data_IF_223423711191
#
_entry.id   IF_223423711191
#
_cell.length_a   1.000
_cell.length_b   1.000
_cell.length_c   1.000
_cell.angle_alpha   90.00
_cell.angle_beta   90.00
_cell.angle_gamma   90.00
#
_symmetry.space_group_name_H-M   'P 1'
#
loop_
_entity.id
_entity.type
_entity.pdbx_description
1 polymer ?
#
# COMPACT_ATOMS: atom_id res chain seq x y z
N UNK A 1 -9.35 -8.95 33.46
CA UNK A 1 -10.07 -9.82 32.75
C UNK A 1 -8.82 -9.52 31.35
N UNK A 2 -7.68 -10.11 31.44
CA UNK A 2 -6.72 -9.70 30.12
C UNK A 2 -7.47 -10.42 29.03
N UNK A 3 -8.16 -10.29 28.48
CA UNK A 3 -8.44 -10.82 26.48
C UNK A 3 -7.12 -11.57 26.49
N UNK A 4 -6.91 -13.15 26.66
CA UNK A 4 -5.90 -13.74 25.54
C UNK A 4 -5.60 -13.52 24.17
N UNK A 5 -4.88 -12.89 23.50
CA UNK A 5 -5.27 -12.71 21.99
C UNK A 5 -4.65 -13.99 21.32
N UNK A 6 -5.61 -15.42 20.75
CA UNK A 6 -4.74 -16.52 20.28
C UNK A 6 -3.55 -15.75 19.38
N UNK A 7 -2.06 -17.03 19.49
CA UNK A 7 -1.69 -16.42 18.76
C UNK A 7 -1.94 -17.00 17.05
N UNK A 8 -1.67 -16.00 16.65
CA UNK A 8 -1.26 -15.75 14.80
C UNK A 8 -0.58 -17.65 13.78
N UNK A 9 -1.50 -18.14 13.52
CA UNK A 9 -0.75 -19.79 13.22
C UNK A 9 0.05 -19.03 11.78
N UNK A 10 1.20 -19.76 12.10
CA UNK A 10 2.26 -19.31 11.00
C UNK A 10 2.05 -19.48 9.66
N UNK A 11 2.08 -18.27 8.20
CA UNK A 11 1.61 -18.27 7.02
C UNK A 11 3.24 -19.33 6.54
N UNK A 12 2.74 -20.15 5.82
CA UNK A 12 4.16 -20.49 5.00
C UNK A 12 4.53 -19.92 4.19
N UNK A 13 6.12 -19.96 4.60
CA UNK A 13 7.23 -18.63 3.94
C UNK A 13 7.02 -18.85 2.53
N UNK A 14 6.39 -18.21 1.86
CA UNK A 14 6.79 -18.52 -0.11
C UNK A 14 8.53 -17.85 0.09
N UNK A 15 8.99 -18.87 -0.07
CA UNK A 15 10.64 -19.06 -0.05
C UNK A 15 10.91 -17.85 -1.20
N UNK A 16 11.99 -17.27 -0.88
CA UNK A 16 12.61 -16.03 -0.45
C UNK A 16 13.06 -15.69 -2.37
N UNK A 17 12.05 -15.23 -2.63
CA UNK A 17 11.90 -15.28 -4.44
C UNK A 17 13.15 -14.22 -4.62
N UNK A 18 14.47 -14.13 -5.28
CA UNK A 18 14.85 -13.78 -6.03
C UNK A 18 14.18 -12.98 -7.16
N UNK A 19 14.11 -11.61 -7.76
CA UNK A 19 12.89 -10.94 -8.52
C UNK A 19 12.57 -11.60 -9.71
N UNK A 20 12.06 -13.17 -10.14
CA UNK A 20 11.78 -13.51 -10.74
C UNK A 20 10.68 -12.89 -11.89
N UNK A 21 11.13 -12.64 -12.79
CA UNK A 21 9.93 -11.83 -13.27
C UNK A 21 8.42 -13.10 -13.52
N UNK A 22 7.43 -12.35 -13.24
CA UNK A 22 6.40 -12.86 -13.32
C UNK A 22 6.11 -14.00 -14.61
N UNK A 23 6.31 -15.13 -14.85
CA UNK A 23 6.38 -16.26 -16.12
C UNK A 23 5.01 -15.58 -16.66
N UNK A 24 5.64 -15.98 -18.06
CA UNK A 24 4.45 -15.47 -18.87
C UNK A 24 3.53 -16.54 -18.61
N UNK A 25 2.19 -15.97 -18.77
CA UNK A 25 0.61 -16.36 -18.19
C UNK A 25 0.32 -16.78 -17.05
N UNK A 26 0.45 -16.11 -15.84
CA UNK A 26 -0.13 -16.26 -14.83
C UNK A 26 -0.78 -14.42 -14.43
N UNK A 27 -2.15 -14.83 -14.59
CA UNK A 27 -2.69 -13.51 -14.04
C UNK A 27 -2.11 -13.11 -12.70
N UNK A 28 -2.56 -12.09 -12.23
CA UNK A 28 -1.97 -11.02 -10.78
C UNK A 28 -2.97 -11.23 -10.12
N UNK A 29 -3.57 -11.95 -8.81
CA UNK A 29 -4.53 -11.65 -7.79
C UNK A 29 -4.28 -10.59 -6.78
N UNK A 30 -5.24 -9.42 -7.02
CA UNK A 30 -5.12 -8.58 -6.19
C UNK A 30 -6.01 -8.06 -5.19
N UNK A 31 -5.74 -8.31 -4.24
CA UNK A 31 -7.13 -8.04 -2.79
C UNK A 31 -6.93 -6.47 -3.06
N UNK A 32 -8.37 -5.69 -3.16
CA UNK A 32 -8.44 -4.67 -2.62
C UNK A 32 -9.28 -4.51 -1.56
N UNK A 33 -8.48 -3.92 -0.31
CA UNK A 33 -8.92 -3.13 0.79
C UNK A 33 -10.94 -2.80 0.55
N UNK A 34 -11.83 -3.07 1.14
CA UNK A 34 -13.11 -2.09 1.00
C UNK A 34 -13.44 -2.60 3.11
N UNK A 35 -13.31 -1.59 3.17
CA UNK A 35 -13.87 -1.51 4.87
C UNK A 35 -14.56 -0.02 5.42
N UNK A 36 -14.70 -0.27 7.21
CA UNK A 36 -14.03 0.70 8.01
C UNK A 36 -12.93 1.88 7.59
N UNK A 37 -13.00 3.06 7.27
CA UNK A 37 -11.74 3.95 7.23
C UNK A 37 -11.87 4.00 5.27
N UNK A 38 -12.44 3.36 4.62
CA UNK A 38 -12.25 3.40 3.22
C UNK A 38 -13.49 4.97 2.86
N UNK A 39 -12.79 5.48 1.91
CA UNK A 39 -13.30 7.06 1.75
C UNK A 39 -15.10 6.71 0.51
N UNK A 40 -14.58 5.82 0.13
CA UNK A 40 -15.51 5.13 -1.30
C UNK A 40 -15.97 4.39 -1.23
N UNK A 41 -17.28 3.88 -1.66
CA UNK A 41 -17.76 2.69 -1.94
C UNK A 41 -16.78 1.91 -2.77
N UNK A 42 -16.47 0.15 -3.31
CA UNK A 42 -15.69 0.21 -4.24
C UNK A 42 -16.22 0.37 -5.50
N UNK A 43 -17.22 0.53 -5.69
CA UNK A 43 -17.86 1.10 -7.04
C UNK A 43 -17.90 1.75 -7.35
N UNK A 44 -16.97 2.93 -6.38
CA UNK A 44 -17.26 4.09 -6.92
C UNK A 44 -15.38 4.98 -6.99
N UNK A 45 -14.50 3.47 -6.43
CA UNK A 45 -13.24 3.65 -6.27
C UNK A 45 -12.55 3.45 -8.17
N UNK A 46 -11.94 5.08 -8.63
CA UNK A 46 -11.38 4.70 -9.55
C UNK A 46 -10.14 3.87 -9.80
N UNK A 47 -9.47 3.72 -9.09
CA UNK A 47 -8.55 2.54 -8.32
C UNK A 47 -8.54 1.56 -9.12
N UNK A 48 -9.74 0.86 -8.12
CA UNK A 48 -10.94 -0.48 -8.36
C UNK A 48 -11.28 -0.29 -9.73
N UNK A 49 -11.74 0.36 -10.77
CA UNK A 49 -12.23 0.24 -11.47
C UNK A 49 -11.17 0.21 -12.93
N UNK A 50 -9.74 1.03 -12.16
CA UNK A 50 -8.56 0.66 -13.53
C UNK A 50 -8.01 -0.99 -13.28
N UNK A 51 -7.81 -1.14 -11.93
CA UNK A 51 -7.37 -2.39 -11.97
C UNK A 51 -8.24 -3.26 -12.66
N UNK A 52 -9.45 -3.26 -12.43
CA UNK A 52 -10.49 -4.07 -12.69
C UNK A 52 -10.27 -4.39 -14.25
N UNK A 53 -9.72 -3.40 -15.32
CA UNK A 53 -10.17 -3.12 -16.84
C UNK A 53 -9.09 -3.99 -16.89
N UNK A 54 -7.70 -4.14 -16.60
CA UNK A 54 -6.85 -4.80 -16.66
C UNK A 54 -7.37 -6.32 -17.08
N UNK A 55 -7.11 -6.94 -18.29
CA UNK A 55 -7.37 -8.23 -18.40
C UNK A 55 -5.98 -9.69 -18.13
N UNK A 56 -5.21 -9.31 -16.87
CA UNK A 56 -4.45 -9.71 -16.12
C UNK A 56 -3.97 -9.52 -15.28
N UNK A 57 -5.20 -8.73 -14.88
CA UNK A 57 -5.10 -8.67 -13.08
C UNK A 57 -6.82 -9.10 -12.56
N UNK A 58 -6.34 -10.15 -11.75
CA UNK A 58 -7.99 -11.06 -10.91
C UNK A 58 -7.94 -10.00 -9.87
N UNK A 59 -8.91 -8.90 -9.94
CA UNK A 59 -9.11 -8.36 -8.44
C UNK A 59 -10.26 -9.12 -7.84
N UNK A 60 -9.94 -9.06 -6.35
CA UNK A 60 -11.29 -9.38 -5.32
C UNK A 60 -11.24 -8.24 -4.10
N UNK A 61 -12.10 -7.97 -3.90
CA UNK A 61 -12.81 -6.61 -2.66
C UNK A 61 -12.55 -7.55 -1.14
N UNK A 62 -11.75 -6.88 -0.23
CA UNK A 62 -11.28 -7.91 0.81
C UNK A 62 -11.64 -6.60 2.37
N UNK A 63 -12.14 -7.45 3.06
CA UNK A 63 -12.51 -7.23 4.65
C UNK A 63 -11.38 -6.78 5.48
N UNK A 64 -11.62 -6.45 6.51
CA UNK A 64 -11.21 -6.17 7.85
C UNK A 64 -10.69 -7.95 8.35
N UNK A 65 -11.98 -8.34 8.21
CA UNK A 65 -12.34 -9.42 8.65
C UNK A 65 -11.18 -10.89 7.78
N UNK A 66 -11.89 -10.28 6.71
CA UNK A 66 -10.90 -11.21 5.64
C UNK A 66 -9.30 -12.04 6.05
N UNK A 67 -9.19 -10.03 6.25
CA UNK A 67 -7.44 -10.20 6.56
C UNK A 67 -7.29 -10.78 7.49
N UNK A 68 -7.34 -10.36 8.66
CA UNK A 68 -7.82 -11.04 9.69
C UNK A 68 -7.84 -12.60 9.55
N UNK A 69 -8.56 -13.17 9.02
CA UNK A 69 -8.71 -14.52 8.95
C UNK A 69 -8.08 -15.28 7.84
N UNK A 70 -6.92 -14.47 7.58
CA UNK A 70 -5.62 -14.44 6.54
C UNK A 70 -5.72 -15.27 4.84
N UNK A 71 -6.82 -14.61 4.82
CA UNK A 71 -7.28 -14.72 3.20
C UNK A 71 -6.37 -14.13 2.27
N UNK A 72 -5.47 -12.92 2.97
CA UNK A 72 -4.12 -12.47 1.65
C UNK A 72 -3.82 -13.57 1.62
N UNK A 73 -3.69 -15.15 1.91
CA UNK A 73 -2.80 -16.16 1.60
C UNK A 73 -3.03 -16.42 -0.09
N UNK A 74 -3.93 -16.37 -0.33
CA UNK A 74 -4.37 -16.14 -1.64
C UNK A 74 -3.92 -15.39 -3.02
N UNK A 75 -3.80 -14.03 -2.59
CA UNK A 75 -3.55 -13.41 -3.50
C UNK A 75 -1.79 -13.05 -3.36
N UNK A 76 -1.39 -12.35 -4.42
CA UNK A 76 -0.05 -11.35 -4.83
C UNK A 76 0.39 -10.02 -4.26
N UNK A 77 -0.42 -9.26 -4.17
CA UNK A 77 -0.46 -7.30 -3.50
C UNK A 77 -1.69 -7.77 -2.86
N UNK A 78 -1.50 -6.69 -2.15
CA UNK A 78 -2.49 -5.95 -1.08
C UNK A 78 -2.73 -4.66 -1.88
N UNK A 79 -4.11 -4.06 -2.41
CA UNK A 79 -4.41 -2.81 -2.57
C UNK A 79 -5.14 -2.26 -1.26
N UNK A 80 -4.32 -0.90 -0.83
CA UNK A 80 -4.78 -0.61 0.29
C UNK A 80 -5.45 0.83 -0.10
N UNK A 81 -6.83 1.06 -0.05
CA UNK A 81 -7.99 2.09 -0.68
C UNK A 81 -7.33 3.34 0.15
N UNK A 82 -7.74 4.62 -1.03
CA UNK A 82 -7.80 5.88 -0.29
C UNK A 82 -9.16 5.78 1.03
N UNK A 83 -9.11 7.21 1.87
CA UNK A 83 -9.82 7.18 3.19
C UNK A 83 -8.91 7.85 4.05
N UNK A 84 -9.11 7.16 4.81
CA UNK A 84 -8.77 7.63 6.80
C UNK A 84 -7.55 6.23 7.05
N UNK A 85 -6.24 6.57 6.95
CA UNK A 85 -5.27 5.71 7.75
C UNK A 85 -5.43 5.30 9.10
N UNK A 86 -5.51 6.36 9.91
CA UNK A 86 -5.92 5.22 11.28
C UNK A 86 -7.06 4.59 11.07
N UNK A 87 -8.12 5.72 10.48
CA UNK A 87 -9.31 4.34 10.32
C UNK A 87 -9.33 3.22 9.72
N UNK A 88 -8.55 2.76 8.69
CA UNK A 88 -8.25 1.53 8.58
C UNK A 88 -7.89 0.73 9.44
N UNK A 89 -6.33 1.63 9.68
CA UNK A 89 -5.34 0.75 10.88
C UNK A 89 -5.97 0.20 12.05
N UNK A 90 -7.10 0.78 12.69
CA UNK A 90 -7.89 0.43 13.47
C UNK A 90 -8.86 -0.21 14.02
N UNK A 91 -9.70 -0.71 12.27
CA UNK A 91 -10.48 -1.27 12.24
C UNK A 91 -9.46 -2.87 11.58
N UNK A 92 -8.60 -2.82 11.45
CA UNK A 92 -7.78 -4.18 10.73
C UNK A 92 -7.59 -4.62 12.49
N UNK A 93 -7.43 -3.77 13.15
CA UNK A 93 -6.79 -4.07 14.73
C UNK A 93 -5.40 -4.33 14.58
N UNK A 94 -4.64 -4.99 15.95
CA UNK A 94 -3.35 -5.28 15.97
C UNK A 94 -2.90 -6.72 15.09
N UNK A 95 -3.94 -7.45 14.94
CA UNK A 95 -4.04 -9.35 14.29
C UNK A 95 -4.13 -8.73 12.59
N UNK A 96 -5.15 -8.20 12.17
CA UNK A 96 -4.91 -7.84 10.62
C UNK A 96 -3.38 -6.94 10.36
N UNK A 97 -3.25 -5.96 10.52
CA UNK A 97 -2.04 -5.55 10.67
C UNK A 97 -1.09 -6.30 10.61
N UNK A 98 -0.74 -7.11 11.44
CA UNK A 98 -0.04 -8.32 11.67
C UNK A 98 0.17 -9.22 10.76
N UNK A 99 -1.14 -9.61 10.05
CA UNK A 99 -1.44 -10.40 8.79
C UNK A 99 -0.80 -9.87 7.19
N UNK A 100 -1.20 -8.41 7.20
CA UNK A 100 -0.29 -7.56 6.39
C UNK A 100 0.97 -7.47 6.47
N UNK A 101 1.88 -7.56 7.79
CA UNK A 101 2.98 -7.36 7.50
C UNK A 101 3.85 -9.23 7.04
N UNK A 102 3.44 -9.71 7.94
CA UNK A 102 3.35 -11.37 7.12
C UNK A 102 3.39 -11.67 5.90
N UNK A 103 2.44 -10.70 5.24
CA UNK A 103 2.14 -11.12 3.70
C UNK A 103 3.18 -10.41 3.24
N UNK A 104 3.16 -9.45 3.54
CA UNK A 104 4.61 -8.36 2.20
C UNK A 104 5.90 -9.21 2.98
N UNK A 105 6.29 -9.45 4.08
CA UNK A 105 7.60 -10.04 4.15
C UNK A 105 7.60 -11.50 3.67
N UNK A 106 6.86 -12.26 3.92
CA UNK A 106 6.49 -12.95 2.31
C UNK A 106 6.55 -13.04 1.10
N UNK A 107 7.01 -11.86 0.80
CA UNK A 107 6.75 -11.61 -0.51
C UNK A 107 5.70 -11.17 -1.74
N UNK A 108 4.96 -10.67 -0.54
CA UNK A 108 3.21 -9.97 -0.96
C UNK A 108 3.64 -8.50 -1.66
N UNK A 109 3.08 -8.25 -2.64
CA UNK A 109 3.11 -6.67 -2.51
C UNK A 109 2.51 -6.19 -2.01
N UNK A 110 2.76 -4.56 -1.65
CA UNK A 110 1.76 -3.88 -1.36
C UNK A 110 1.35 -2.32 -2.46
N UNK A 111 0.49 -2.08 -2.26
CA UNK A 111 -0.15 -0.70 -2.87
C UNK A 111 -0.76 0.43 -2.01
N UNK A 112 0.05 1.13 -1.81
CA UNK A 112 -0.51 2.20 -0.56
C UNK A 112 -1.60 3.26 -1.91
N UNK A 113 -2.80 3.67 -1.63
CA UNK A 113 -3.60 5.32 -2.10
C UNK A 113 -3.93 5.51 -1.19
N UNK A 114 -3.00 7.39 -1.38
CA UNK A 114 -3.85 7.75 0.00
C UNK A 114 -4.07 7.60 1.63
N UNK A 115 -5.07 7.14 1.85
CA UNK A 115 -4.73 6.36 3.35
C UNK A 115 -3.58 5.14 3.69
N UNK A 116 -3.86 4.52 2.59
CA UNK A 116 -3.32 3.10 2.37
C UNK A 116 -1.21 3.66 2.25
N UNK A 117 -1.22 5.16 2.19
CA UNK A 117 0.38 5.45 1.93
C UNK A 117 0.38 5.70 3.40
N UNK A 118 -0.60 6.43 4.12
CA UNK A 118 -0.35 6.30 5.61
C UNK A 118 -0.07 5.20 6.38
N UNK A 119 -0.72 4.35 6.04
CA UNK A 119 -1.22 2.91 6.80
C UNK A 119 0.15 2.63 7.30
N UNK A 120 1.12 2.51 5.76
CA UNK A 120 2.49 1.37 5.35
C UNK A 120 3.06 2.42 6.40
N UNK A 121 3.31 3.67 6.54
CA UNK A 121 4.45 4.29 7.02
C UNK A 121 5.20 3.49 8.39
N UNK A 122 5.63 4.20 9.22
CA UNK A 122 6.52 3.75 11.16
C UNK A 122 5.79 4.67 11.89
N UNK A 123 5.19 5.63 11.36
CA UNK A 123 4.74 6.97 11.86
C UNK A 123 3.49 7.14 12.75
N UNK A 124 2.86 5.89 12.89
CA UNK A 124 1.78 6.29 14.05
C UNK A 124 1.67 4.87 14.85
N UNK A 125 0.62 4.68 15.89
CA UNK A 125 0.97 3.20 16.58
C UNK A 125 0.07 2.37 15.97
N UNK A 126 -1.16 2.92 15.00
CA UNK A 126 -2.28 2.12 13.58
C UNK A 126 -1.34 1.74 12.83
N UNK A 127 -0.04 2.39 12.30
CA UNK A 127 0.65 2.14 11.10
C UNK A 127 1.24 0.90 11.18
N UNK A 128 1.60 -0.09 9.89
CA UNK A 128 2.11 -1.39 9.76
C UNK A 128 3.13 -1.22 10.08
N UNK A 129 4.61 -0.16 10.04
CA UNK A 129 5.51 -0.33 10.34
C UNK A 129 6.16 -1.17 9.25
N UNK A 130 6.07 -1.07 8.06
CA UNK A 130 6.42 -1.63 6.66
C UNK A 130 7.42 -0.58 5.96
N UNK A 131 7.18 0.35 5.75
CA UNK A 131 7.75 1.72 5.08
C UNK A 131 8.44 2.50 6.31
N UNK A 132 10.07 2.25 5.70
CA UNK A 132 10.70 3.34 6.86
C UNK A 132 10.19 4.90 6.61
N UNK A 133 9.37 5.19 6.43
CA UNK A 133 8.52 6.52 6.49
C UNK A 133 7.82 6.83 7.41
N UNK A 134 8.29 8.55 7.57
CA UNK A 134 7.23 9.56 8.20
C UNK A 134 6.21 10.18 7.65
N UNK A 135 5.42 11.04 8.10
CA UNK A 135 4.43 11.89 7.31
C UNK A 135 4.57 13.16 7.83
N UNK A 136 5.05 13.91 6.73
CA UNK A 136 4.88 15.15 6.83
C UNK A 136 4.05 16.27 7.27
N UNK A 137 4.01 17.36 8.07
CA UNK A 137 2.83 17.97 7.73
C UNK A 137 1.64 17.50 7.96
N UNK A 138 1.63 16.67 9.09
CA UNK A 138 0.46 15.86 9.50
C UNK A 138 -0.68 17.28 9.68
N UNK A 139 -0.73 18.48 9.89
CA UNK A 139 -1.95 19.21 10.30
C UNK A 139 -2.21 19.53 8.91
N UNK A 140 -1.91 19.57 8.29
CA UNK A 140 -2.26 20.08 6.42
C UNK A 140 -2.51 18.85 5.74
N UNK A 141 -3.05 18.29 5.70
CA UNK A 141 -3.35 16.90 4.77
C UNK A 141 -4.03 17.86 3.58
N UNK A 142 -5.01 18.67 3.63
CA UNK A 142 -5.94 19.02 2.96
C UNK A 142 -5.33 20.32 1.95
N UNK A 143 -3.49 19.86 1.12
CA UNK A 143 -2.72 20.57 0.32
C UNK A 143 -3.51 20.93 -1.18
N UNK A 144 -4.77 20.38 -1.35
CA UNK A 144 -5.11 20.75 -3.04
C UNK A 144 -4.87 19.73 -3.60
N UNK A 145 -5.30 20.06 -4.59
CA UNK A 145 -5.61 19.17 -6.28
C UNK A 145 -5.27 19.60 -7.60
N UNK A 146 -4.06 19.29 -8.08
CA UNK A 146 -4.20 19.71 -9.41
C UNK A 146 -2.88 18.17 -9.91
N UNK A 147 -2.74 19.20 -11.42
CA UNK A 147 -1.38 18.70 -11.98
C UNK A 147 -0.04 18.87 -11.03
N UNK A 148 0.60 17.93 -10.97
CA UNK A 148 1.72 17.75 -10.46
C UNK A 148 3.01 17.36 -11.29
N UNK A 149 4.19 18.06 -11.46
CA UNK A 149 5.19 17.34 -12.41
C UNK A 149 5.94 15.72 -11.50
N UNK A 150 6.68 14.92 -12.16
CA UNK A 150 6.88 14.11 -11.04
C UNK A 150 8.19 13.84 -11.98
N UNK A 151 9.53 13.57 -11.13
CA UNK A 151 10.47 13.15 -11.61
C UNK A 151 11.07 11.72 -11.24
N UNK A 152 11.40 10.58 -12.29
CA UNK A 152 11.72 9.49 -11.84
C UNK A 152 13.40 9.10 -11.62
N UNK A 153 13.81 8.81 -10.81
CA UNK A 153 15.08 7.78 -10.55
C UNK A 153 15.67 7.08 -11.64
N UNK A 154 17.00 7.00 -11.85
CA UNK A 154 17.17 5.76 -12.58
C UNK A 154 16.66 4.50 -12.81
N UNK A 155 16.43 3.40 -11.53
CA UNK A 155 15.24 2.80 -11.10
C UNK A 155 13.91 2.80 -11.40
N UNK A 156 13.64 4.14 -10.82
CA UNK A 156 11.93 4.45 -11.50
C UNK A 156 11.97 4.49 -12.76
N UNK A 157 12.88 5.24 -14.14
CA UNK A 157 12.80 5.00 -15.30
C UNK A 157 12.86 3.69 -16.14
N UNK A 158 12.84 2.30 -15.42
CA UNK A 158 13.52 1.22 -15.97
C UNK A 158 11.39 0.55 -15.96
N UNK A 159 10.67 1.46 -15.04
CA UNK A 159 9.48 0.88 -14.58
C UNK A 159 8.75 0.13 -16.11
N UNK A 160 8.17 -0.48 -16.12
CA UNK A 160 7.50 -0.66 -17.82
C UNK A 160 5.83 0.90 -17.92
N UNK A 161 6.26 0.89 -19.29
CA UNK A 161 4.98 2.49 -19.17
C UNK A 161 5.75 3.94 -18.38
N UNK A 162 6.29 3.97 -17.90
CA UNK A 162 7.34 4.81 -17.67
C UNK A 162 8.05 5.35 -18.89
N UNK A 163 7.23 6.88 -19.76
CA UNK A 163 8.00 7.11 -20.73
C UNK A 163 8.25 8.61 -20.68
N UNK A 164 9.40 8.98 -20.73
CA UNK A 164 9.89 10.26 -20.59
C UNK A 164 10.73 10.78 -19.45
N UNK A 165 11.15 11.69 -19.03
CA UNK A 165 12.16 12.19 -18.05
C UNK A 165 11.03 12.83 -16.77
N UNK A 166 10.03 13.52 -17.52
CA UNK A 166 8.99 13.60 -16.64
C UNK A 166 7.60 13.37 -16.90
N UNK A 167 6.80 12.79 -16.38
CA UNK A 167 5.39 12.58 -15.72
C UNK A 167 4.65 13.29 -15.05
N UNK A 168 3.54 14.13 -15.69
CA UNK A 168 2.14 14.94 -15.35
C UNK A 168 1.79 13.83 -14.19
N UNK A 169 0.91 13.85 -13.23
CA UNK A 169 0.30 13.27 -12.30
C UNK A 169 -1.08 14.02 -11.68
N UNK A 170 -2.18 13.38 -11.97
CA UNK A 170 -3.18 14.56 -11.08
C UNK A 170 -2.56 14.31 -9.55
N UNK A 171 -2.29 14.87 -9.03
CA UNK A 171 -1.98 14.98 -7.32
C UNK A 171 -3.55 15.56 -6.59
N UNK A 172 -3.89 14.44 -5.71
CA UNK A 172 -5.18 14.70 -4.89
C UNK A 172 -5.10 14.53 -3.45
N UNK A 173 -4.56 15.67 -2.40
CA UNK A 173 -3.88 15.47 -1.12
C UNK A 173 -3.33 14.56 -1.62
N UNK A 174 -3.01 13.98 -0.07
CA UNK A 174 -1.87 12.66 0.32
C UNK A 174 -0.95 13.55 1.69
N UNK A 175 -0.43 12.12 1.86
CA UNK A 175 0.60 12.13 2.83
C UNK A 175 1.93 12.69 1.87
N UNK A 176 2.62 13.66 2.29
CA UNK A 176 4.04 13.76 2.02
C UNK A 176 4.88 13.37 2.88
N UNK A 177 5.39 11.90 2.07
CA UNK A 177 6.28 11.29 2.94
C UNK A 177 7.83 11.49 3.01
N UNK A 178 8.06 11.41 4.53
CA UNK A 178 9.66 11.73 4.22
C UNK A 178 10.33 10.37 4.88
N UNK A 179 11.70 10.02 4.74
CA UNK A 179 12.90 9.35 5.34
C UNK A 179 12.48 9.60 6.83
N UNK A 180 11.74 8.22 7.61
CA UNK A 180 11.96 7.92 8.91
C UNK A 180 13.11 7.69 9.64
N UNK A 181 13.46 7.49 10.64
CA UNK A 181 14.92 7.34 11.53
C UNK A 181 14.52 5.90 12.09
N UNK A 182 13.88 5.19 11.97
CA UNK A 182 13.80 3.69 12.48
C UNK A 182 14.84 2.72 12.26
N UNK A 183 15.77 2.15 13.17
CA UNK A 183 16.48 1.75 13.00
C UNK A 183 16.39 0.04 12.76
N UNK A 184 15.41 -0.19 12.69
CA UNK A 184 14.83 -1.87 12.22
C UNK A 184 14.49 -1.97 10.81
N UNK A 185 14.38 -1.11 10.11
CA UNK A 185 13.57 -0.43 9.23
C UNK A 185 14.75 0.00 7.87
N UNK A 186 15.05 -1.20 6.60
CA UNK A 186 15.85 -0.44 5.81
C UNK A 186 15.44 1.05 4.89
N UNK A 187 15.97 1.61 4.58
CA UNK A 187 15.63 2.70 4.06
C UNK A 187 14.92 2.83 2.70
N UNK A 188 13.54 3.43 2.50
CA UNK A 188 13.03 3.06 0.89
C UNK A 188 13.57 3.72 -0.32
N UNK A 189 13.62 3.22 -1.07
CA UNK A 189 14.76 3.67 -2.42
C UNK A 189 13.05 4.82 -3.24
N UNK A 190 13.58 5.77 -3.61
CA UNK A 190 11.98 6.75 -3.78
C UNK A 190 12.38 6.44 -5.43
N UNK A 191 11.51 6.18 -6.02
CA UNK A 191 11.71 5.82 -7.42
C UNK A 191 10.85 6.88 -8.35
N UNK A 192 10.50 7.59 -7.60
CA UNK A 192 9.73 8.71 -8.01
C UNK A 192 9.47 10.23 -7.28
N UNK A 193 9.83 11.38 -7.80
CA UNK A 193 9.43 12.16 -6.28
C UNK A 193 8.58 13.64 -6.94
N UNK A 194 8.12 13.95 -6.38
CA UNK A 194 7.12 15.60 -6.76
C UNK A 194 7.85 16.37 -7.18
N UNK A 195 8.21 17.03 -8.62
CA UNK A 195 8.60 18.50 -8.32
C UNK A 195 8.16 19.35 -7.74
N UNK A 196 8.02 19.60 -6.71
CA UNK A 196 7.23 21.29 -6.09
C UNK A 196 7.97 22.82 -7.39
N UNK A 197 6.96 23.53 -7.62
CA UNK A 197 7.20 24.79 -7.95
C UNK A 197 8.45 24.94 -7.09
N UNK A 198 9.94 25.53 -7.56
CA UNK A 198 10.67 25.90 -6.50
C UNK A 198 10.11 27.53 -6.32
#
# INVERSE_FOLDING_TARGET
MAAVVPAVPAVPAKAQANVNPIGAHKKLRLAFYQGPGASLDASKSLALQAFQKDPDLVVRIVSPEDIRAGRLAGFDVLVQSGGSGGGQGRALGEAGRERIRVFVHCGGGYIGICAGSYLVSCDHPWSLGILNAQVLDKKHWARGTGPVAVSFSERGRQVPGVSGDNLTLQYGQGPLLAPAADAKLPAYEPWARYEGAR
#
